data_IF_555824900674
#
_entry.id   IF_555824900674
#
_cell.length_a   1.000
_cell.length_b   1.000
_cell.length_c   1.000
_cell.angle_alpha   90.00
_cell.angle_beta   90.00
_cell.angle_gamma   90.00
#
_symmetry.space_group_name_H-M   'P 1'
#
loop_
_entity.id
_entity.type
_entity.pdbx_description
1 polymer ?
#
# COMPACT_ATOMS: atom_id res chain seq x y z
N UNK A 1 50.78 20.02 23.78
CA UNK A 1 49.51 19.98 22.91
C UNK A 1 49.49 19.96 21.74
N UNK A 2 49.71 18.43 21.54
CA UNK A 2 49.55 17.88 20.25
C UNK A 2 48.80 16.29 20.25
N UNK A 3 48.35 15.83 22.05
CA UNK A 3 47.32 14.61 22.09
C UNK A 3 46.35 15.09 21.73
N UNK A 4 45.33 16.53 22.15
CA UNK A 4 44.01 16.75 22.15
C UNK A 4 43.80 16.94 20.49
N UNK A 5 44.67 17.33 19.68
CA UNK A 5 44.87 17.41 17.90
C UNK A 5 44.70 16.03 17.27
N UNK A 6 45.42 15.08 17.77
CA UNK A 6 44.98 13.77 17.32
C UNK A 6 43.46 13.01 17.10
N UNK A 7 43.19 13.36 18.08
CA UNK A 7 41.37 12.88 18.47
C UNK A 7 40.56 14.09 18.13
N UNK A 8 40.79 14.96 17.46
CA UNK A 8 39.58 16.48 16.81
C UNK A 8 40.02 15.68 15.29
N UNK A 9 40.90 15.06 14.50
CA UNK A 9 40.77 14.70 13.30
C UNK A 9 39.65 13.74 13.02
N UNK A 10 40.15 12.17 13.55
CA UNK A 10 38.79 11.45 13.37
C UNK A 10 37.56 11.88 13.73
N UNK A 11 37.25 12.88 14.36
CA UNK A 11 35.98 13.05 15.19
C UNK A 11 35.33 13.73 13.81
N UNK A 12 36.05 14.97 13.15
CA UNK A 12 35.52 15.76 12.30
C UNK A 12 35.25 14.77 11.43
N UNK A 13 36.48 13.92 10.66
CA UNK A 13 36.17 13.16 9.71
C UNK A 13 34.67 12.35 9.51
N UNK A 14 34.33 11.98 11.35
CA UNK A 14 32.68 11.10 11.19
C UNK A 14 31.81 12.30 11.55
N UNK A 15 31.90 13.30 11.21
CA UNK A 15 31.06 14.38 11.30
C UNK A 15 30.79 14.69 10.19
N UNK A 16 32.12 14.62 9.13
CA UNK A 16 31.63 14.73 7.28
C UNK A 16 31.05 13.48 6.52
N UNK A 17 31.61 12.66 7.26
CA UNK A 17 30.53 11.21 6.72
C UNK A 17 29.57 11.40 6.87
N UNK A 18 28.84 11.99 8.23
CA UNK A 18 27.41 12.13 8.69
C UNK A 18 26.22 12.87 7.96
N UNK A 19 27.16 14.07 7.67
CA UNK A 19 26.25 15.55 6.78
C UNK A 19 26.78 14.91 5.61
N UNK A 20 27.31 13.89 4.54
CA UNK A 20 27.22 14.41 3.38
C UNK A 20 26.71 13.15 2.69
N UNK A 21 26.01 11.97 3.38
CA UNK A 21 25.56 11.04 3.22
C UNK A 21 24.02 11.36 3.63
N UNK A 22 23.28 12.05 3.46
CA UNK A 22 21.55 12.10 3.48
C UNK A 22 21.09 12.73 2.85
N UNK A 23 21.27 12.45 1.04
CA UNK A 23 19.43 12.85 0.60
C UNK A 23 18.39 11.98 0.88
N UNK A 24 18.50 11.87 2.60
CA UNK A 24 17.14 11.29 3.10
C UNK A 24 15.71 11.94 3.50
N UNK A 25 15.23 12.11 2.31
CA UNK A 25 14.02 12.82 2.12
C UNK A 25 13.17 11.82 3.09
N UNK A 26 12.75 11.96 4.05
CA UNK A 26 11.87 11.62 4.97
C UNK A 26 10.66 11.80 4.56
N UNK A 27 10.12 12.53 3.82
CA UNK A 27 8.92 12.87 3.55
C UNK A 27 8.66 11.47 2.50
N UNK A 28 9.60 11.03 1.90
CA UNK A 28 8.87 9.93 0.86
C UNK A 28 8.50 8.94 2.04
N UNK A 29 9.33 8.88 3.00
CA UNK A 29 8.07 7.34 4.34
C UNK A 29 7.19 8.07 5.02
N UNK A 30 6.87 9.44 4.70
CA UNK A 30 5.79 10.22 5.71
C UNK A 30 4.69 10.35 5.09
N UNK A 31 4.33 9.87 3.88
CA UNK A 31 3.09 10.13 3.32
C UNK A 31 2.53 8.87 2.61
N UNK A 32 2.34 7.88 3.50
CA UNK A 32 1.46 6.61 4.20
C UNK A 32 0.24 7.17 4.63
N UNK A 33 -0.35 8.25 4.01
CA UNK A 33 -1.78 8.30 4.06
C UNK A 33 -2.55 7.35 3.62
N UNK A 34 -2.27 6.08 3.79
CA UNK A 34 -2.83 4.71 3.49
C UNK A 34 -4.22 4.18 4.72
N UNK A 35 -4.96 5.44 4.51
CA UNK A 35 -6.05 5.35 4.56
C UNK A 35 -6.90 4.18 3.91
N UNK A 36 -7.22 3.52 4.76
CA UNK A 36 -7.78 1.92 3.89
C UNK A 36 -8.72 2.04 3.27
N UNK A 37 -9.04 2.99 2.47
CA UNK A 37 -10.05 2.97 1.92
C UNK A 37 -10.46 1.91 1.23
N UNK A 38 -11.87 1.29 1.71
CA UNK A 38 -12.83 0.46 1.23
C UNK A 38 -13.08 0.55 0.13
N UNK A 39 -12.95 0.03 -0.89
CA UNK A 39 -13.63 -0.10 -1.88
C UNK A 39 -14.45 -1.24 -2.43
N UNK A 40 -15.77 -0.42 -2.19
CA UNK A 40 -17.09 -1.53 -3.02
C UNK A 40 -16.97 -1.81 -4.26
N UNK A 41 -16.92 -3.07 -4.11
CA UNK A 41 -16.80 -4.05 -5.70
C UNK A 41 -17.69 -4.77 -5.62
N UNK A 42 -18.35 -5.36 -7.15
CA UNK A 42 -18.52 -6.59 -7.59
C UNK A 42 -17.56 -7.41 -7.90
N UNK A 43 -17.65 -8.72 -7.68
CA UNK A 43 -16.18 -9.48 -8.29
C UNK A 43 -16.91 -10.46 -8.57
N UNK A 44 -16.68 -10.99 -10.19
CA UNK A 44 -16.85 -11.96 -10.84
C UNK A 44 -16.04 -13.15 -11.09
N UNK A 45 -16.16 -14.21 -10.58
CA UNK A 45 -15.77 -15.14 -10.57
C UNK A 45 -15.62 -16.52 -11.91
N UNK A 46 -14.52 -17.25 -12.38
CA UNK A 46 -14.09 -18.01 -12.95
C UNK A 46 -15.16 -18.98 -13.62
N UNK A 47 -16.39 -19.52 -12.32
CA UNK A 47 -16.90 -20.41 -12.48
C UNK A 47 -18.60 -19.77 -12.18
N UNK A 48 -18.61 -18.49 -13.00
CA UNK A 48 -19.73 -17.55 -13.12
C UNK A 48 -20.58 -17.40 -12.03
N UNK A 49 -19.40 -17.41 -10.47
CA UNK A 49 -20.42 -16.47 -9.11
C UNK A 49 -19.99 -15.39 -8.93
N UNK A 50 -21.09 -14.60 -8.53
CA UNK A 50 -20.89 -13.23 -8.50
C UNK A 50 -20.98 -12.89 -6.66
N UNK A 51 -20.14 -11.99 -6.59
CA UNK A 51 -19.45 -11.95 -4.62
C UNK A 51 -19.60 -10.22 -4.61
N UNK A 52 -20.76 -9.66 -4.12
CA UNK A 52 -20.29 -8.30 -3.36
C UNK A 52 -20.02 -8.08 -2.41
N UNK A 53 -19.12 -7.25 -1.99
CA UNK A 53 -18.68 -6.59 -1.06
C UNK A 53 -17.52 -5.59 -0.91
N UNK A 54 -16.77 -5.09 0.10
CA UNK A 54 -15.28 -4.18 0.31
C UNK A 54 -14.31 -5.16 -0.09
N UNK A 55 -13.83 -4.39 -0.55
CA UNK A 55 -11.75 -4.63 -0.75
C UNK A 55 -10.52 -3.64 -0.33
N UNK A 56 -10.03 -4.12 0.59
CA UNK A 56 -9.11 -2.86 0.81
C UNK A 56 -8.07 -2.82 -0.51
N UNK A 57 -7.37 -1.01 -1.07
CA UNK A 57 -6.45 -0.93 -1.67
C UNK A 57 -6.14 -1.85 -3.05
N UNK A 58 -7.67 -1.66 -4.39
CA UNK A 58 -6.61 -2.11 -5.11
C UNK A 58 -5.63 -0.97 -5.77
N UNK A 59 -4.93 -1.65 -6.30
CA UNK A 59 -3.95 -0.77 -6.90
C UNK A 59 -4.43 -0.44 -8.81
N UNK A 60 -5.31 0.47 -8.81
CA UNK A 60 -6.09 0.56 -10.06
C UNK A 60 -4.77 1.46 -10.81
N UNK A 61 -4.54 0.58 -11.62
CA UNK A 61 -3.82 1.60 -12.68
C UNK A 61 -5.07 2.14 -13.65
N UNK A 62 -4.77 3.59 -14.32
CA UNK A 62 -5.44 4.04 -15.25
C UNK A 62 -6.51 4.02 -16.22
N UNK A 63 -5.79 2.61 -16.64
CA UNK A 63 -6.31 1.88 -17.64
C UNK A 63 -7.29 0.65 -17.17
N UNK A 64 -8.10 0.75 -16.03
CA UNK A 64 -8.51 -0.26 -15.37
C UNK A 64 -7.80 -1.28 -15.19
N UNK A 65 -6.44 -1.69 -15.46
CA UNK A 65 -6.01 -2.69 -14.60
C UNK A 65 -5.51 -2.54 -13.21
N UNK A 66 -6.09 -3.52 -12.40
CA UNK A 66 -6.10 -3.64 -11.74
C UNK A 66 -4.91 -4.71 -10.59
N UNK A 67 -3.53 -4.41 -10.59
CA UNK A 67 -2.54 -4.99 -9.94
C UNK A 67 -3.08 -5.04 -8.93
N UNK A 68 -2.73 -6.51 -8.13
CA UNK A 68 -2.52 -6.89 -6.57
C UNK A 68 -1.84 -8.03 -7.10
N UNK A 69 -0.53 -7.68 -7.49
CA UNK A 69 0.65 -8.96 -7.27
C UNK A 69 0.36 -8.86 -5.42
N UNK A 70 -0.10 -10.15 -4.75
CA UNK A 70 0.27 -10.52 -3.73
C UNK A 70 -0.49 -11.84 -3.62
N UNK A 71 -0.45 -12.08 -2.40
CA UNK A 71 -1.09 -13.91 -1.77
C UNK A 71 -2.49 -14.17 -2.20
N UNK A 72 -2.41 -15.66 -2.46
CA UNK A 72 -3.42 -15.95 -3.36
C UNK A 72 -4.44 -15.92 -2.61
N UNK A 73 -4.42 -15.65 -1.08
CA UNK A 73 -5.77 -15.43 -0.16
C UNK A 73 -6.09 -13.93 -0.39
N UNK A 74 -7.47 -13.29 -0.19
CA UNK A 74 -7.65 -12.19 -0.34
C UNK A 74 -8.56 -11.74 0.83
N UNK A 75 -8.66 -11.04 1.12
CA UNK A 75 -10.23 -10.64 2.21
C UNK A 75 -11.24 -9.91 1.51
N UNK A 76 -12.42 -9.42 1.84
CA UNK A 76 -13.75 -9.57 1.44
C UNK A 76 -14.16 -8.47 3.60
N UNK A 77 -14.61 -7.49 2.97
CA UNK A 77 -14.46 -6.59 3.81
C UNK A 77 -16.19 -6.27 4.06
N UNK A 78 -17.05 -6.25 5.55
CA UNK A 78 -18.46 -5.50 5.53
C UNK A 78 -17.48 -3.49 5.17
N UNK A 79 -18.74 -2.80 5.14
CA UNK A 79 -18.62 -1.44 4.74
C UNK A 79 -17.92 -0.74 6.27
N UNK A 80 -17.76 -1.54 7.33
CA UNK A 80 -17.12 -1.23 9.09
C UNK A 80 -16.08 -1.47 8.85
N UNK A 81 -14.99 -1.89 7.75
CA UNK A 81 -13.88 -3.21 7.66
C UNK A 81 -14.23 -4.06 8.56
N UNK A 82 -14.82 -4.74 8.44
CA UNK A 82 -14.79 -6.23 9.29
C UNK A 82 -14.59 -7.13 8.19
N UNK A 83 -13.69 -8.02 8.60
CA UNK A 83 -13.72 -9.65 7.53
C UNK A 83 -14.94 -10.10 7.58
N UNK A 84 -15.57 -10.32 6.68
CA UNK A 84 -16.75 -11.60 6.43
C UNK A 84 -16.71 -12.13 5.37
N UNK A 85 -14.98 -12.52 5.20
CA UNK A 85 -15.09 -13.82 3.88
C UNK A 85 -13.66 -13.80 3.72
N UNK A 86 -13.46 -14.35 2.74
CA UNK A 86 -11.93 -14.41 1.62
C UNK A 86 -12.39 -15.32 0.43
N UNK A 87 -11.49 -14.69 -0.41
CA UNK A 87 -11.50 -15.26 -1.83
C UNK A 87 -10.13 -15.46 -2.17
N UNK A 88 -9.92 -16.12 -3.57
CA UNK A 88 -8.89 -16.85 -4.03
C UNK A 88 -8.77 -15.86 -5.63
N UNK A 89 -7.64 -14.74 -5.55
CA UNK A 89 -8.01 -13.70 -6.77
C UNK A 89 -7.63 -14.49 -8.09
N UNK A 90 -6.72 -16.19 -7.82
CA UNK A 90 -7.16 -16.57 -9.13
C UNK A 90 -8.08 -17.12 -9.98
N UNK A 91 -9.05 -17.09 -9.07
CA UNK A 91 -10.29 -17.25 -9.48
C UNK A 91 -11.70 -16.15 -9.92
N UNK A 92 -10.46 -15.28 -9.57
CA UNK A 92 -10.96 -13.58 -10.32
C UNK A 92 -11.04 -13.49 -11.72
N UNK A 93 -12.23 -13.40 -12.19
CA UNK A 93 -11.97 -12.88 -13.67
C UNK A 93 -12.06 -11.18 -14.36
N UNK A 94 -13.02 -10.36 -13.07
CA UNK A 94 -12.78 -9.51 -13.15
C UNK A 94 -13.19 -8.33 -11.75
N UNK A 95 -13.22 -7.29 -11.62
CA UNK A 95 -13.76 -6.51 -10.65
C UNK A 95 -14.61 -5.62 -10.96
N UNK A 96 -15.97 -5.11 -10.23
CA UNK A 96 -16.54 -3.98 -11.27
C UNK A 96 -16.44 -2.73 -9.58
N UNK A 97 -16.38 -1.91 -9.54
CA UNK A 97 -15.55 -0.73 -8.81
C UNK A 97 -17.93 -0.58 -8.46
N UNK A 98 -18.69 -0.51 -7.91
CA UNK A 98 -19.66 -0.10 -7.26
C UNK A 98 -19.79 1.46 -6.57
N UNK A 99 -19.87 2.63 -7.25
CA UNK A 99 -19.80 3.99 -6.68
C UNK A 99 -21.53 4.13 -6.45
N UNK A 100 -21.28 4.25 -4.80
CA UNK A 100 -22.77 4.28 -4.49
C UNK A 100 -23.27 5.97 -4.89
N UNK A 101 -22.42 6.81 -5.59
CA UNK A 101 -22.90 8.10 -5.58
C UNK A 101 -24.12 8.57 -6.83
N UNK A 102 -24.31 7.36 -7.34
CA UNK A 102 -25.81 6.89 -8.38
C UNK A 102 -26.68 6.34 -8.03
N UNK A 103 -27.27 6.74 -7.51
CA UNK A 103 -28.89 6.11 -6.95
C UNK A 103 -29.41 7.66 -5.55
N UNK A 104 -29.50 8.39 -6.93
CA UNK A 104 -30.96 9.49 -6.41
C UNK A 104 -32.10 9.50 -7.57
#
# INVERSE_FOLDING_TARGET
MMRKKRVLLPLILLIALGIGGCGFNIKDYTQRDDRHQLIKVEITFTDDEILTGYVNNLGVDKDGTVYVGGSSLNYLYDKNGNIIGSFNYQRVLYMLIVNEAETD
#
